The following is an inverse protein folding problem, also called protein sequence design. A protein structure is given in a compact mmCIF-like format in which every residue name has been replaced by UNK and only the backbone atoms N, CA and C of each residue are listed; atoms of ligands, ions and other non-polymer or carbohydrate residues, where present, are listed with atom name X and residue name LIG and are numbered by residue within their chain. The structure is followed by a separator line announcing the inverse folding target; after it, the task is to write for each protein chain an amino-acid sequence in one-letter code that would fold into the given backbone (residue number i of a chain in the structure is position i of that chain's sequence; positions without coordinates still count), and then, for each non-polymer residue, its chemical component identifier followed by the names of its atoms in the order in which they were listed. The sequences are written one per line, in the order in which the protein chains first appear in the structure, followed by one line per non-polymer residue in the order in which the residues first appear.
data_IF_412618392903
#
_entry.id   IF_412618392903
#
_cell.length_a   1.000
_cell.length_b   1.000
_cell.length_c   1.000
_cell.angle_alpha   90.00
_cell.angle_beta   90.00
_cell.angle_gamma   90.00
#
_symmetry.space_group_name_H-M   'P 1'
#
loop_
_entity.id
_entity.type
_entity.pdbx_description
1 polymer ?
#
# COMPACT_ATOMS: atom_id res chain seq x y z
N UNK A 1 8.64 -1.64 -17.02
CA UNK A 1 8.51 -3.54 -16.15
C UNK A 1 6.74 -3.60 -17.11
N UNK A 2 7.18 -4.58 -17.75
CA UNK A 2 6.30 -5.53 -18.58
C UNK A 2 5.88 -6.93 -18.56
N UNK A 3 4.77 -7.41 -18.63
CA UNK A 3 4.68 -9.17 -18.26
C UNK A 3 5.12 -9.18 -19.87
N UNK A 4 5.99 -10.20 -19.87
CA UNK A 4 6.41 -11.00 -21.12
C UNK A 4 5.72 -11.39 -22.18
N UNK A 5 4.59 -12.21 -22.02
CA UNK A 5 3.60 -12.76 -23.08
C UNK A 5 2.50 -12.01 -23.60
N UNK A 6 2.08 -10.72 -22.14
CA UNK A 6 0.54 -10.02 -22.39
C UNK A 6 1.48 -8.81 -23.18
N UNK A 7 2.74 -8.17 -23.14
CA UNK A 7 3.51 -6.92 -23.16
C UNK A 7 2.71 -5.76 -22.50
N UNK A 8 1.55 -6.51 -21.14
CA UNK A 8 1.39 -5.19 -20.41
C UNK A 8 2.35 -5.03 -19.13
N UNK A 9 2.04 -3.45 -18.88
CA UNK A 9 2.39 -2.91 -17.55
C UNK A 9 2.37 -3.73 -16.24
N UNK A 10 3.49 -3.93 -15.32
CA UNK A 10 3.50 -4.37 -13.94
C UNK A 10 3.16 -3.33 -13.06
N UNK A 11 1.96 -3.49 -12.36
CA UNK A 11 1.90 -2.41 -11.22
C UNK A 11 3.18 -3.23 -9.84
N UNK A 12 3.44 -1.93 -8.88
CA UNK A 12 3.47 -2.44 -7.54
C UNK A 12 4.98 -4.02 -7.85
N UNK A 13 5.94 -4.25 -8.40
CA UNK A 13 6.89 -4.65 -8.61
C UNK A 13 7.79 -3.77 -7.65
N UNK A 14 8.32 -4.65 -6.96
CA UNK A 14 9.10 -3.74 -5.61
C UNK A 14 10.67 -3.88 -6.16
N UNK A 15 11.19 -2.84 -6.36
CA UNK A 15 12.91 -3.06 -7.12
C UNK A 15 13.64 -2.34 -5.85
N UNK A 16 14.59 -2.75 -5.38
CA UNK A 16 15.73 -2.62 -4.38
C UNK A 16 16.78 -2.69 -5.13
N UNK A 17 17.35 -1.35 -5.00
CA UNK A 17 18.99 -0.88 -4.89
C UNK A 17 19.92 -1.33 -4.36
N UNK A 18 20.51 -2.27 -4.61
CA UNK A 18 21.33 -3.67 -3.47
C UNK A 18 22.61 -2.12 -2.32
N UNK A 19 22.95 -1.12 -3.73
CA UNK A 19 24.15 -0.59 -2.94
C UNK A 19 24.17 0.33 -2.03
N UNK A 20 22.49 0.91 -2.17
CA UNK A 20 21.87 2.37 -0.98
C UNK A 20 21.01 1.81 -0.59
N UNK A 21 20.48 0.37 -0.44
CA UNK A 21 19.28 -0.04 0.00
C UNK A 21 17.94 0.93 -0.02
N UNK A 22 18.20 0.82 -1.03
CA UNK A 22 16.48 1.73 -1.52
C UNK A 22 15.48 0.98 -2.31
N UNK A 23 14.16 0.66 -1.53
CA UNK A 23 12.86 0.37 -2.52
C UNK A 23 12.64 1.40 -3.16
N UNK A 24 12.25 0.61 -4.04
CA UNK A 24 10.87 1.83 -4.97
C UNK A 24 9.54 0.62 -5.63
N UNK A 25 8.70 1.30 -6.13
CA UNK A 25 7.79 0.52 -6.81
C UNK A 25 6.91 1.06 -8.25
N UNK A 26 6.95 0.14 -8.97
CA UNK A 26 6.27 0.78 -10.29
C UNK A 26 4.93 1.24 -10.01
N UNK A 27 4.56 2.12 -10.86
CA UNK A 27 3.56 2.81 -11.27
C UNK A 27 2.23 1.91 -11.59
N UNK A 28 0.68 2.22 -12.01
CA UNK A 28 0.37 1.57 -12.99
C UNK A 28 0.57 1.25 -14.11
N UNK A 29 1.54 2.55 -14.94
CA UNK A 29 2.06 2.57 -16.14
C UNK A 29 3.57 0.80 -16.21
N UNK A 30 3.56 0.63 -15.18
CA UNK A 30 4.75 -0.20 -15.13
C UNK A 30 5.91 0.75 -14.79
N UNK A 31 6.21 1.56 -14.73
CA UNK A 31 7.58 2.75 -14.88
C UNK A 31 7.97 3.07 -13.17
N UNK A 32 8.97 2.98 -13.16
CA UNK A 32 9.92 3.53 -12.33
C UNK A 32 11.29 3.94 -12.31
N UNK A 33 11.23 4.95 -11.82
CA UNK A 33 12.71 6.11 -12.34
C UNK A 33 13.15 6.64 -10.49
N UNK A 34 14.77 6.76 -10.53
CA UNK A 34 15.44 6.74 -9.49
C UNK A 34 17.12 7.11 -10.24
N UNK A 35 18.16 7.59 -9.44
CA UNK A 35 19.16 8.26 -9.78
C UNK A 35 20.39 7.39 -9.32
N UNK A 36 21.38 6.39 -10.03
CA UNK A 36 22.25 5.67 -9.17
C UNK A 36 23.47 6.95 -9.14
N UNK A 37 24.14 6.66 -7.75
CA UNK A 37 25.28 7.29 -7.44
C UNK A 37 26.76 6.12 -7.68
N UNK A 38 26.48 5.70 -8.81
CA UNK A 38 27.64 4.81 -9.06
C UNK A 38 26.93 3.25 -9.49
N UNK A 39 27.84 2.32 -9.60
CA UNK A 39 27.31 0.82 -9.89
C UNK A 39 26.91 0.01 -9.03
N UNK A 40 25.60 -0.66 -9.42
CA UNK A 40 25.12 -1.70 -8.17
C UNK A 40 24.07 -2.55 -9.09
N UNK A 41 23.77 -3.96 -8.34
CA UNK A 41 22.83 -5.07 -8.74
C UNK A 41 21.67 -4.00 -8.30
N UNK A 42 20.56 -4.35 -8.85
CA UNK A 42 18.76 -4.07 -8.54
C UNK A 42 18.52 -5.22 -8.73
N UNK A 43 17.36 -5.39 -8.18
CA UNK A 43 16.72 -6.72 -7.49
C UNK A 43 15.42 -6.42 -7.74
N UNK A 44 14.39 -7.10 -8.41
CA UNK A 44 13.22 -6.72 -8.90
C UNK A 44 11.90 -7.88 -8.53
N UNK A 45 11.14 -7.56 -7.30
CA UNK A 45 10.14 -8.58 -7.11
C UNK A 45 8.92 -8.49 -7.15
N UNK A 46 8.27 -9.33 -7.25
CA UNK A 46 6.47 -9.19 -7.77
C UNK A 46 6.16 -10.36 -7.22
N UNK A 47 4.98 -10.86 -6.40
CA UNK A 47 4.49 -11.95 -6.24
C UNK A 47 4.02 -12.91 -6.96
N UNK A 48 3.57 -12.09 -8.41
CA UNK A 48 3.32 -13.00 -9.45
C UNK A 48 4.42 -13.18 -10.29
N UNK A 49 5.67 -12.76 -10.10
CA UNK A 49 6.66 -12.82 -11.04
C UNK A 49 8.11 -13.49 -10.37
N UNK A 50 8.63 -14.49 -11.85
CA UNK A 50 10.21 -14.37 -11.16
C UNK A 50 10.65 -13.24 -10.88
N UNK A 51 11.45 -13.23 -9.68
CA UNK A 51 12.23 -12.82 -9.42
C UNK A 51 13.65 -12.20 -9.94
N UNK A 52 14.23 -11.10 -10.68
CA UNK A 52 15.34 -11.14 -11.15
C UNK A 52 15.93 -9.99 -10.60
N UNK A 53 17.46 -10.41 -10.42
CA UNK A 53 18.40 -9.29 -10.58
C UNK A 53 19.39 -8.84 -11.80
N UNK A 54 19.48 -7.36 -11.89
CA UNK A 54 20.18 -7.12 -12.86
C UNK A 54 21.53 -5.86 -12.87
N UNK A 55 22.50 -6.17 -13.57
CA UNK A 55 23.38 -4.91 -13.25
C UNK A 55 22.99 -3.59 -13.61
N UNK A 56 23.31 -2.71 -12.88
CA UNK A 56 22.64 -1.16 -13.50
C UNK A 56 23.69 -1.07 -14.48
N UNK A 57 24.70 -1.39 -14.99
CA UNK A 57 25.45 -1.02 -16.42
C UNK A 57 24.84 -1.94 -17.41
N UNK A 58 23.76 -2.50 -17.60
CA UNK A 58 23.29 -3.22 -18.29
C UNK A 58 22.04 -1.79 -18.79
N UNK A 59 21.56 -1.74 -17.61
CA UNK A 59 20.56 0.05 -18.14
C UNK A 59 20.92 0.84 -19.24
N UNK A 60 19.91 1.09 -20.21
CA UNK A 60 20.37 2.29 -21.00
C UNK A 60 20.07 3.85 -20.37
N UNK A 61 20.92 4.98 -20.70
CA UNK A 61 20.80 6.22 -19.80
C UNK A 61 18.81 6.88 -19.92
N UNK A 62 18.37 6.66 -21.01
CA UNK A 62 16.82 7.63 -21.33
C UNK A 62 15.98 6.32 -20.46
N UNK A 63 15.58 5.02 -21.49
CA UNK A 63 14.68 4.15 -20.92
C UNK A 63 15.35 2.67 -20.86
N UNK A 64 15.14 1.52 -20.14
CA UNK A 64 15.32 0.09 -20.33
C UNK A 64 13.87 -0.38 -19.89
N UNK A 65 13.33 -1.27 -21.05
CA UNK A 65 12.11 -2.21 -20.58
C UNK A 65 12.70 -3.46 -20.41
N UNK A 66 11.57 -3.71 -18.98
CA UNK A 66 12.44 -5.00 -18.67
C UNK A 66 11.26 -5.81 -18.34
N UNK A 67 11.28 -7.56 -19.70
CA UNK A 67 10.21 -8.12 -19.30
C UNK A 67 10.00 -8.90 -18.28
N UNK A 68 9.40 -9.31 -17.49
CA UNK A 68 9.72 -10.09 -16.14
C UNK A 68 8.60 -11.55 -16.88
N UNK A 69 9.13 -13.05 -16.54
CA UNK A 69 8.44 -14.03 -16.97
C UNK A 69 7.31 -14.22 -15.77
N UNK A 70 6.66 -14.23 -16.04
CA UNK A 70 5.26 -14.77 -14.89
C UNK A 70 6.04 -16.04 -14.84
N UNK A 71 5.25 -17.09 -13.59
CA UNK A 71 5.29 -18.47 -13.57
C UNK A 71 4.13 -19.12 -13.49
N UNK A 72 3.23 -18.51 -14.69
CA UNK A 72 1.61 -18.64 -14.87
C UNK A 72 1.45 -20.73 -15.06
N UNK A 73 1.25 -21.24 -14.11
CA UNK A 73 0.89 -22.75 -14.01
C UNK A 73 -0.36 -22.80 -14.69
N UNK A 74 -0.86 -23.71 -15.62
CA UNK A 74 -2.74 -23.63 -16.41
C UNK A 74 -3.32 -24.40 -15.38
N UNK A 75 -2.97 -24.74 -14.12
CA UNK A 75 -4.43 -25.09 -13.28
C UNK A 75 -4.23 -24.36 -11.65
N UNK A 76 -5.35 -24.04 -11.49
CA UNK A 76 -5.58 -23.59 -10.17
C UNK A 76 -5.37 -24.89 -8.87
N UNK A 77 -4.47 -24.98 -8.06
CA UNK A 77 -4.57 -26.01 -7.28
C UNK A 77 -4.72 -25.71 -5.83
N UNK A 78 -6.26 -26.58 -5.41
CA UNK A 78 -6.59 -26.54 -4.30
C UNK A 78 -5.82 -26.91 -3.14
N UNK A 79 -5.72 -26.61 -2.07
CA UNK A 79 -5.34 -26.83 -0.86
C UNK A 79 -6.03 -27.40 0.03
N UNK A 80 -6.72 -28.90 0.06
CA UNK A 80 -7.49 -29.20 1.13
C UNK A 80 -7.11 -29.54 2.67
N UNK A 81 -7.54 -28.94 3.37
CA UNK A 81 -6.78 -28.70 5.08
C UNK A 81 -7.77 -29.25 6.10
N UNK A 82 -7.25 -29.94 7.16
CA UNK A 82 -8.39 -30.57 8.69
C UNK A 82 -8.94 -29.21 8.94
N UNK A 83 -7.88 -27.93 9.12
CA UNK A 83 -8.17 -27.28 9.75
C UNK A 83 -9.05 -25.44 9.15
N UNK A 84 -10.38 -25.06 9.38
CA UNK A 84 -10.84 -23.93 8.95
C UNK A 84 -9.76 -23.12 8.23
N UNK A 85 -9.97 -22.25 6.89
CA UNK A 85 -9.24 -21.69 6.57
C UNK A 85 -8.53 -20.16 7.81
N UNK A 86 -9.98 -19.72 7.85
CA UNK A 86 -9.84 -18.94 9.33
C UNK A 86 -9.15 -18.94 10.14
N UNK A 87 -8.96 -20.27 10.94
CA UNK A 87 -7.97 -20.64 11.30
C UNK A 87 -6.04 -20.82 11.02
N UNK A 88 -6.00 -21.07 9.70
CA UNK A 88 -4.81 -21.09 9.50
C UNK A 88 -4.26 -19.27 9.35
N UNK A 89 -5.38 -18.29 9.10
CA UNK A 89 -5.14 -17.27 8.61
C UNK A 89 -4.94 -16.36 9.77
N UNK A 90 -5.72 -16.45 11.08
CA UNK A 90 -4.93 -16.28 12.56
C UNK A 90 -3.86 -16.68 13.16
N UNK A 91 -3.17 -17.87 12.53
CA UNK A 91 -1.66 -18.24 12.58
C UNK A 91 -0.98 -17.95 11.88
N UNK A 92 -1.47 -17.49 10.75
CA UNK A 92 -0.22 -17.02 9.63
C UNK A 92 0.10 -14.92 10.34
N UNK A 93 -1.58 -14.42 10.27
CA UNK A 93 -1.32 -13.10 11.50
C UNK A 93 -0.43 -12.85 12.13
N UNK A 94 -0.63 -14.27 13.39
CA UNK A 94 0.21 -14.44 14.49
C UNK A 94 1.84 -14.51 14.40
N UNK A 95 1.80 -15.25 13.49
CA UNK A 95 3.47 -15.43 13.38
C UNK A 95 4.13 -14.20 12.79
N UNK A 96 3.53 -14.16 11.50
CA UNK A 96 3.95 -12.22 10.73
C UNK A 96 4.38 -11.07 12.07
N UNK A 97 3.24 -10.57 12.85
CA UNK A 97 3.50 -10.12 14.09
C UNK A 97 4.76 -10.97 14.54
N UNK A 98 5.28 -11.44 14.87
CA UNK A 98 5.74 -12.25 15.90
C UNK A 98 7.02 -11.54 15.01
N UNK A 99 6.94 -11.99 13.74
CA UNK A 99 8.46 -12.43 13.01
C UNK A 99 8.70 -10.29 12.41
N UNK A 100 7.85 -9.93 12.12
CA UNK A 100 7.93 -8.57 11.92
C UNK A 100 9.68 -7.90 12.51
N UNK A 101 10.01 -7.47 11.68
CA UNK A 101 11.62 -6.45 12.16
C UNK A 101 11.61 -5.35 13.28
N UNK A 102 11.75 -5.67 14.73
CA UNK A 102 11.40 -4.50 15.77
C UNK A 102 12.84 -4.63 16.25
N UNK A 103 13.76 -3.21 17.08
CA UNK A 103 13.60 -2.32 16.69
C UNK A 103 13.67 -1.97 15.01
N UNK A 104 12.90 -1.16 14.57
CA UNK A 104 13.14 -1.31 12.82
C UNK A 104 12.51 0.42 12.41
N UNK A 105 13.56 0.98 11.66
CA UNK A 105 13.14 2.45 11.06
C UNK A 105 12.85 2.29 9.58
N UNK A 106 11.51 2.97 9.26
CA UNK A 106 10.79 3.07 7.96
C UNK A 106 10.96 4.53 7.29
N UNK A 107 12.13 4.93 6.32
CA UNK A 107 12.02 5.96 6.07
C UNK A 107 10.88 5.64 4.84
N UNK A 108 9.84 6.63 4.97
CA UNK A 108 8.74 6.70 3.87
C UNK A 108 8.12 7.67 3.33
N UNK A 109 8.07 7.76 1.85
CA UNK A 109 7.05 8.50 1.36
C UNK A 109 6.06 8.49 1.17
N UNK A 110 4.96 9.72 1.75
CA UNK A 110 3.96 8.59 1.70
C UNK A 110 3.23 9.96 0.78
N UNK A 111 1.87 9.84 -0.34
CA UNK A 111 1.84 10.76 -1.20
C UNK A 111 -0.02 10.34 -1.42
N UNK A 112 -0.91 11.52 -1.22
CA UNK A 112 -1.92 11.47 -1.10
C UNK A 112 -2.66 12.63 -2.29
N UNK A 113 -3.58 11.67 -2.95
CA UNK A 113 -4.44 12.76 -3.70
C UNK A 113 -5.81 12.83 -3.51
N UNK A 114 -6.44 13.56 -3.47
CA UNK A 114 -8.01 13.83 -3.34
C UNK A 114 -8.61 14.86 -4.98
N UNK A 115 -9.99 13.94 -4.69
CA UNK A 115 -10.97 14.50 -5.62
C UNK A 115 -12.10 14.81 -5.13
N UNK A 116 -12.73 15.61 -5.28
CA UNK A 116 -14.17 16.66 -5.04
C UNK A 116 -14.91 16.44 -6.52
N UNK A 117 -15.73 15.76 -6.57
CA UNK A 117 -16.86 15.96 -7.33
C UNK A 117 -16.14 15.34 -8.82
N UNK A 118 -14.81 14.53 -9.12
CA UNK A 118 -14.35 14.17 -10.06
C UNK A 118 -12.86 15.11 -10.35
N UNK A 119 -13.13 16.26 -9.75
CA UNK A 119 -11.65 16.81 -9.80
C UNK A 119 -10.73 16.52 -8.99
N UNK A 120 -9.45 16.70 -9.03
CA UNK A 120 -7.97 17.23 -8.24
C UNK A 120 -8.15 18.34 -7.27
N UNK A 121 -8.86 17.94 -6.02
CA UNK A 121 -9.21 19.59 -5.05
C UNK A 121 -7.60 19.57 -4.14
N UNK A 122 -7.26 18.60 -3.69
CA UNK A 122 -6.44 18.07 -2.68
C UNK A 122 -5.12 17.61 -2.75
N UNK A 123 -3.64 18.02 -2.59
CA UNK A 123 -2.47 17.44 -3.10
C UNK A 123 -1.30 17.45 -1.12
N UNK A 124 -0.75 15.98 -1.40
CA UNK A 124 -0.16 16.01 -0.25
C UNK A 124 0.93 15.07 -0.06
N UNK A 125 1.92 15.29 0.00
CA UNK A 125 3.47 14.41 0.09
C UNK A 125 4.29 14.71 0.91
N UNK A 126 5.13 13.79 1.34
CA UNK A 126 5.86 13.85 2.10
C UNK A 126 7.05 12.75 2.48
N UNK A 127 8.12 13.21 3.38
CA UNK A 127 8.88 11.98 3.87
C UNK A 127 9.27 11.95 5.13
N UNK A 128 8.96 10.66 5.68
CA UNK A 128 8.56 10.48 6.85
C UNK A 128 9.31 9.48 7.66
N UNK A 129 10.25 9.59 8.94
CA UNK A 129 10.79 8.02 9.24
C UNK A 129 10.29 8.01 10.51
N UNK A 130 9.37 6.72 10.24
CA UNK A 130 9.08 5.80 11.64
C UNK A 130 9.84 5.42 11.79
N UNK A 131 10.37 5.52 13.46
CA UNK A 131 11.28 4.85 14.20
C UNK A 131 10.47 4.42 15.43
N UNK A 132 10.25 2.40 15.04
CA UNK A 132 8.93 1.76 15.78
C UNK A 132 10.17 1.06 16.76
N UNK A 133 9.74 0.94 18.16
CA UNK A 133 11.21 0.62 19.01
C UNK A 133 10.14 -0.47 19.97
N UNK A 134 8.70 -0.58 19.73
CA UNK A 134 8.14 -1.92 20.86
C UNK A 134 7.17 -2.35 19.72
N UNK A 135 6.85 -3.70 19.75
CA UNK A 135 5.80 -4.59 19.00
C UNK A 135 4.83 -5.42 20.31
N UNK A 136 5.09 -5.70 21.56
CA UNK A 136 4.98 -6.23 22.26
C UNK A 136 3.48 -6.53 22.60
N UNK A 137 3.35 -4.90 23.32
CA UNK A 137 1.54 -4.80 23.77
C UNK A 137 0.76 -4.10 22.49
N UNK A 138 1.53 -2.66 22.22
CA UNK A 138 1.29 -1.99 20.98
C UNK A 138 2.49 -1.67 20.26
N UNK A 139 1.90 -1.54 19.25
CA UNK A 139 3.18 -1.36 18.30
C UNK A 139 3.35 0.62 18.55
N UNK A 140 4.63 0.78 19.04
CA UNK A 140 5.05 2.27 18.99
C UNK A 140 5.71 2.77 18.90
N UNK A 141 5.52 4.02 17.90
CA UNK A 141 6.67 4.12 16.96
C UNK A 141 6.65 6.04 16.98
N UNK A 142 8.25 6.64 17.25
CA UNK A 142 8.01 8.35 17.21
C UNK A 142 7.80 8.50 15.16
N UNK A 143 7.48 9.44 15.05
CA UNK A 143 7.46 10.09 13.96
C UNK A 143 8.34 11.11 13.41
N UNK A 144 8.98 11.35 12.87
CA UNK A 144 9.80 12.75 12.22
C UNK A 144 9.64 12.47 10.48
N UNK A 145 9.25 14.10 10.40
CA UNK A 145 8.60 14.41 8.98
C UNK A 145 9.99 15.39 8.33
N UNK A 146 10.50 14.84 7.69
CA UNK A 146 12.03 15.06 6.93
C UNK A 146 11.40 16.68 6.07
N UNK A 147 10.34 16.18 5.08
CA UNK A 147 10.20 17.45 4.31
C UNK A 147 8.35 16.92 4.06
N UNK A 148 7.51 17.91 3.61
CA UNK A 148 6.17 17.87 3.18
C UNK A 148 5.56 19.10 2.68
N UNK A 149 4.78 19.01 1.76
CA UNK A 149 4.19 19.49 0.97
C UNK A 149 2.41 19.00 1.18
N UNK A 150 1.80 20.38 1.27
CA UNK A 150 0.50 20.45 1.30
C UNK A 150 -0.55 21.00 0.54
N UNK A 151 -1.25 21.15 -0.10
CA UNK A 151 -1.22 22.00 -1.50
C UNK A 151 -2.87 21.57 -1.84
N UNK A 152 -3.93 22.89 -1.62
CA UNK A 152 -5.19 23.24 -2.02
C UNK A 152 -4.94 23.59 -4.02
N UNK A 153 -5.92 22.67 -3.95
CA UNK A 153 -5.69 22.60 -6.17
C UNK A 153 -7.08 23.49 -6.40
N UNK A 154 -8.13 23.48 -5.64
CA UNK A 154 -9.53 24.33 -5.78
C UNK A 154 -9.33 25.50 -4.49
N UNK A 155 -9.94 26.49 -4.95
CA UNK A 155 -10.30 27.95 -3.48
C UNK A 155 -11.49 27.35 -2.54
N UNK A 156 -12.40 26.42 -2.91
CA UNK A 156 -13.17 25.48 -1.96
C UNK A 156 -13.20 24.57 -0.86
N UNK A 157 -12.19 24.10 -0.85
CA UNK A 157 -11.82 22.38 -0.34
C UNK A 157 -12.15 23.05 1.35
N UNK A 158 -12.90 22.63 1.43
CA UNK A 158 -13.26 22.36 3.53
C UNK A 158 -12.34 20.80 3.60
N UNK A 159 -11.59 21.28 4.65
CA UNK A 159 -10.53 20.47 5.24
C UNK A 159 -11.62 19.27 5.76
N UNK A 160 -12.83 19.50 6.81
CA UNK A 160 -13.31 18.62 7.13
C UNK A 160 -13.69 17.26 6.40
N UNK A 161 -13.75 17.54 4.89
CA UNK A 161 -14.22 16.51 3.81
C UNK A 161 -12.97 16.17 3.54
N UNK A 162 -11.63 16.16 3.98
CA UNK A 162 -10.43 15.36 3.68
C UNK A 162 -10.08 14.10 4.17
N UNK A 163 -10.03 13.32 3.81
CA UNK A 163 -9.29 12.06 4.03
C UNK A 163 -8.13 11.18 4.71
N UNK A 164 -7.31 12.06 5.59
CA UNK A 164 -5.81 11.97 4.96
C UNK A 164 -4.86 10.63 6.07
N UNK A 165 -4.42 10.35 5.80
CA UNK A 165 -3.86 8.77 7.01
C UNK A 165 -3.55 9.49 8.33
N UNK A 166 -4.06 8.72 9.12
CA UNK A 166 -3.78 9.17 10.57
C UNK A 166 -2.61 8.28 11.30
N UNK A 167 -1.37 9.27 10.86
CA UNK A 167 0.11 8.66 10.90
C UNK A 167 0.44 8.62 12.18
N UNK A 168 -0.17 8.63 13.41
CA UNK A 168 -0.21 7.86 14.91
C UNK A 168 -0.58 7.05 15.10
N UNK A 169 -1.37 5.92 13.92
CA UNK A 169 -1.95 4.84 14.22
C UNK A 169 -1.57 3.46 13.44
N UNK A 170 -1.25 4.49 11.81
CA UNK A 170 -1.07 3.91 10.34
C UNK A 170 -0.05 2.70 10.19
N UNK A 171 0.87 2.76 10.91
CA UNK A 171 2.77 1.82 11.26
C UNK A 171 1.69 0.66 12.14
N UNK A 172 0.80 0.72 13.16
CA UNK A 172 -0.08 0.17 13.98
C UNK A 172 -0.58 -0.77 13.29
N UNK A 173 -1.28 -0.47 12.52
CA UNK A 173 -2.71 -0.68 11.49
C UNK A 173 -1.87 -2.30 10.69
N UNK A 174 -0.89 -1.17 9.82
CA UNK A 174 0.12 -2.82 9.01
C UNK A 174 1.11 -3.49 9.83
N UNK A 175 1.15 -3.03 11.39
CA UNK A 175 2.44 -4.13 11.91
C UNK A 175 1.05 -4.66 12.32
N UNK A 176 0.10 -4.79 13.31
CA UNK A 176 -0.92 -5.93 12.98
C UNK A 176 -2.23 -6.27 12.33
N UNK A 177 -1.90 -6.02 11.07
CA UNK A 177 -2.78 -6.67 10.31
C UNK A 177 -4.48 -6.43 10.45
N UNK A 178 -4.59 -4.75 11.01
CA UNK A 178 -5.89 -4.71 11.49
C UNK A 178 -7.37 -4.65 10.06
N UNK A 179 -6.35 -4.67 8.77
CA UNK A 179 -7.14 -4.57 7.55
C UNK A 179 -7.61 -6.19 7.83
N UNK A 180 -7.18 -7.40 7.99
CA UNK A 180 -7.67 -8.76 8.07
C UNK A 180 -8.62 -8.81 9.09
N UNK A 181 -8.68 -8.38 9.94
CA UNK A 181 -9.99 -7.93 11.31
C UNK A 181 -11.26 -8.43 11.16
N UNK A 182 -11.78 -8.02 10.14
CA UNK A 182 -13.27 -8.72 9.41
C UNK A 182 -12.97 -10.05 9.23
N UNK A 183 -12.43 -10.79 8.73
CA UNK A 183 -11.94 -12.49 8.61
C UNK A 183 -11.79 -12.75 9.86
N UNK A 184 -11.45 -12.04 11.16
CA UNK A 184 -11.21 -12.80 12.16
C UNK A 184 -12.17 -13.30 12.97
N UNK A 185 -13.24 -12.17 12.55
CA UNK A 185 -14.64 -12.27 12.98
C UNK A 185 -14.99 -14.10 13.85
N UNK A 186 -16.14 -14.12 14.67
CA UNK A 186 -16.46 -15.47 14.43
C UNK A 186 -17.64 -15.85 13.25
N UNK A 187 -18.35 -14.64 13.34
CA UNK A 187 -19.09 -13.89 12.04
C UNK A 187 -18.53 -14.33 10.60
N UNK A 188 -17.56 -13.96 10.63
CA UNK A 188 -17.01 -14.21 9.12
C UNK A 188 -16.94 -15.68 8.47
N UNK A 189 -16.67 -16.62 9.37
CA UNK A 189 -17.14 -18.53 9.02
C UNK A 189 -18.57 -18.12 8.16
N UNK A 190 -19.12 -17.60 8.51
CA UNK A 190 -20.42 -18.08 8.23
C UNK A 190 -20.97 -16.54 6.81
N UNK A 191 -20.28 -15.39 6.92
CA UNK A 191 -20.15 -14.71 6.09
C UNK A 191 -19.65 -14.93 4.44
N UNK A 192 -18.54 -15.46 5.00
CA UNK A 192 -17.71 -15.78 3.54
C UNK A 192 -16.86 -16.68 3.50
N UNK A 193 -16.87 -17.30 2.00
CA UNK A 193 -16.47 -18.29 1.78
C UNK A 193 -14.69 -18.44 1.56
N UNK A 194 -14.12 -19.26 2.23
CA UNK A 194 -12.61 -19.08 2.34
C UNK A 194 -11.98 -20.21 1.60
N UNK A 195 -11.07 -20.47 0.50
CA UNK A 195 -10.36 -20.81 -0.34
C UNK A 195 -9.00 -20.48 -0.20
N UNK A 196 -7.85 -21.46 -0.17
CA UNK A 196 -7.12 -22.09 -0.02
C UNK A 196 -6.21 -22.49 -1.35
N UNK A 197 -5.36 -21.86 -2.07
CA UNK A 197 -4.61 -22.26 -3.30
C UNK A 197 -3.10 -22.15 -2.90
N UNK A 198 -2.30 -22.94 -4.00
CA UNK A 198 -1.28 -22.63 -4.55
C UNK A 198 -1.63 -21.27 -5.10
N UNK A 199 -0.45 -20.59 -5.06
CA UNK A 199 -0.70 -18.79 -6.01
C UNK A 199 -0.37 -19.45 -7.50
N UNK A 200 -1.26 -19.64 -8.64
CA UNK A 200 -1.00 -19.99 -9.79
C UNK A 200 0.07 -19.31 -10.63
N UNK A 201 0.39 -17.85 -10.07
CA UNK A 201 1.67 -16.50 -10.83
C UNK A 201 2.44 -17.33 -10.29
N UNK A 202 2.80 -17.66 -8.58
CA UNK A 202 4.13 -18.37 -8.64
C UNK A 202 3.87 -19.42 -7.72
N UNK A 203 4.21 -20.50 -7.29
CA UNK A 203 4.25 -21.69 -6.98
C UNK A 203 4.87 -21.72 -5.58
N UNK A 204 6.04 -20.76 -5.45
CA UNK A 204 6.57 -20.51 -4.16
C UNK A 204 5.59 -20.19 -2.99
N UNK A 205 4.52 -19.55 -3.08
CA UNK A 205 3.22 -18.71 -2.88
C UNK A 205 2.03 -19.42 -2.70
N UNK A 206 1.05 -19.70 -1.09
CA UNK A 206 0.10 -19.99 -1.37
C UNK A 206 -0.68 -18.22 -1.17
N UNK A 207 -2.05 -18.90 -1.28
CA UNK A 207 -3.34 -17.53 -1.57
C UNK A 207 -4.41 -18.61 -0.97
N UNK A 208 -4.69 -17.30 0.12
CA UNK A 208 -6.21 -17.57 0.97
C UNK A 208 -6.64 -16.22 0.30
N UNK A 209 -8.15 -16.88 -0.17
CA UNK A 209 -9.22 -15.57 -0.47
C UNK A 209 -10.40 -16.08 0.36
N UNK A 210 -10.96 -14.99 0.87
CA UNK A 210 -12.35 -14.92 1.10
C UNK A 210 -13.36 -13.72 0.56
N UNK A 211 -14.37 -14.61 -0.11
CA UNK A 211 -15.18 -13.86 -0.44
C UNK A 211 -16.62 -13.75 0.23
N UNK A 212 -17.46 -12.73 0.04
CA UNK A 212 -18.90 -12.79 0.69
C UNK A 212 -19.61 -13.12 0.53
N UNK A 213 -20.44 -14.12 1.16
CA UNK A 213 -21.34 -15.02 0.09
C UNK A 213 -22.79 -14.43 0.89
N UNK A 214 -23.99 -15.11 0.73
CA UNK A 214 -25.29 -14.68 0.57
C UNK A 214 -25.93 -14.72 2.06
N UNK A 215 -24.95 -14.68 2.86
CA UNK A 215 -24.86 -14.61 4.43
C UNK A 215 -24.60 -13.27 4.47
N UNK A 216 -23.61 -12.12 3.78
CA UNK A 216 -23.23 -11.32 4.37
C UNK A 216 -24.20 -10.21 4.27
N UNK A 217 -23.71 -9.39 5.26
CA UNK A 217 -24.65 -8.06 5.46
C UNK A 217 -24.09 -6.99 5.30
N UNK A 218 -24.49 -6.14 4.28
CA UNK A 218 -24.32 -4.24 3.70
C UNK A 218 -22.53 -4.57 3.14
N UNK A 219 -22.22 -3.67 3.18
CA UNK A 219 -20.84 -3.55 2.04
C UNK A 219 -19.83 -4.20 2.37
N UNK A 220 -18.67 -5.38 2.06
CA UNK A 220 -17.85 -6.48 2.30
C UNK A 220 -17.09 -6.32 1.38
N UNK A 221 -15.69 -7.07 1.39
CA UNK A 221 -14.79 -6.92 0.50
C UNK A 221 -14.23 -8.31 0.44
N UNK A 222 -13.87 -8.53 -1.22
CA UNK A 222 -13.44 -9.72 -1.65
C UNK A 222 -11.35 -9.56 -1.35
N UNK A 223 -11.27 -10.43 -0.27
CA UNK A 223 -9.64 -10.78 0.38
C UNK A 223 -8.82 -11.61 -0.66
N UNK A 224 -7.78 -11.02 -0.67
CA UNK A 224 -6.43 -11.96 -1.14
C UNK A 224 -5.35 -11.73 -0.05
N UNK A 225 -5.00 -12.89 0.51
CA UNK A 225 -3.60 -12.81 0.94
C UNK A 225 -3.23 -14.37 0.71
N UNK A 226 -1.85 -13.56 -0.20
CA UNK A 226 -0.61 -14.18 -0.43
C UNK A 226 0.54 -14.41 0.86
N UNK A 227 0.70 -15.55 0.51
CA UNK A 227 1.89 -15.65 1.91
C UNK A 227 2.63 -17.12 1.36
N UNK A 228 4.33 -17.29 1.96
CA UNK A 228 5.00 -17.87 1.89
C UNK A 228 4.64 -19.04 2.58
N UNK A 229 4.41 -20.62 2.06
CA UNK A 229 3.92 -22.04 3.31
C UNK A 229 5.58 -22.05 4.07
N UNK A 230 6.38 -22.14 3.58
CA UNK A 230 7.85 -22.27 4.21
C UNK A 230 7.91 -21.67 5.73
N UNK A 231 7.84 -20.02 5.74
CA UNK A 231 8.04 -18.90 6.59
C UNK A 231 6.57 -18.65 7.46
N UNK A 232 5.63 -19.19 6.80
CA UNK A 232 4.76 -19.07 6.95
C UNK A 232 4.25 -17.01 7.39
N UNK A 233 4.52 -16.88 6.28
CA UNK A 233 4.66 -15.11 6.48
C UNK A 233 3.47 -14.46 5.24
N UNK A 234 3.06 -13.66 5.82
CA UNK A 234 2.18 -13.06 4.59
C UNK A 234 3.04 -11.86 3.81
N UNK A 235 2.95 -12.00 2.85
CA UNK A 235 3.72 -11.17 1.57
C UNK A 235 3.06 -10.15 1.37
N UNK A 236 1.84 -10.42 0.75
CA UNK A 236 0.93 -9.41 0.45
C UNK A 236 -0.94 -9.78 0.97
N UNK A 237 -1.21 -8.67 1.13
CA UNK A 237 -2.41 -8.51 1.76
C UNK A 237 -3.27 -7.86 0.43
N UNK A 238 -3.88 -8.01 -0.23
CA UNK A 238 -5.32 -6.91 -0.77
C UNK A 238 -6.35 -7.18 -0.69
N UNK A 239 -7.86 -6.16 -0.77
CA UNK A 239 -8.68 -6.11 -0.58
C UNK A 239 -9.87 -5.18 -1.59
N UNK A 240 -10.77 -5.76 -2.11
CA UNK A 240 -11.49 -4.86 -3.19
C UNK A 240 -12.77 -4.61 -2.95
N UNK A 241 -13.78 -4.03 -2.98
CA UNK A 241 -15.65 -4.15 -3.04
C UNK A 241 -15.47 -5.17 -3.42
N UNK A 242 -16.49 -6.41 -3.07
CA UNK A 242 -17.27 -7.58 -3.77
C UNK A 242 -17.96 -7.01 -4.62
N UNK A 243 -17.53 -7.12 -6.06
CA UNK A 243 -18.63 -6.88 -7.19
C UNK A 243 -20.47 -7.18 -6.81
N UNK A 244 -20.43 -8.71 -6.27
CA UNK A 244 -21.90 -8.96 -6.18
C UNK A 244 -22.04 -8.58 -4.70
N UNK A 245 -22.08 -8.44 -3.73
CA UNK A 245 -22.44 -7.50 -3.04
C UNK A 245 -22.75 -6.17 -3.32
N UNK A 246 -21.91 -5.78 -3.93
CA UNK A 246 -21.79 -4.02 -4.62
C UNK A 246 -23.54 -3.95 -5.02
N UNK A 247 -23.61 -5.13 -6.33
CA UNK A 247 -24.49 -5.06 -7.39
C UNK A 247 -26.18 -4.72 -6.61
N UNK A 248 -26.16 -5.47 -5.07
CA UNK A 248 -27.03 -5.89 -4.23
C UNK A 248 -27.33 -4.58 -3.42
N UNK A 249 -26.65 -3.45 -2.97
CA UNK A 249 -26.36 -2.35 -2.14
C UNK A 249 -27.50 -1.71 -2.64
N UNK A 250 -28.52 -1.61 -1.56
CA UNK A 250 -28.94 -0.16 -1.73
C UNK A 250 -28.70 1.34 -1.20
N UNK A 251 -28.63 2.31 -1.94
CA UNK A 251 -27.91 3.55 -2.26
C UNK A 251 -29.22 4.23 -0.96
N UNK A 252 -27.93 4.44 0.22
CA UNK A 252 -28.50 5.13 1.33
C UNK A 252 -29.03 6.84 0.75
N UNK A 253 -30.39 7.36 1.13
CA UNK A 253 -31.03 8.80 0.88
C UNK A 253 -31.21 9.72 1.88
N UNK A 254 -30.19 9.07 3.29
CA UNK A 254 -30.52 10.32 4.39
C UNK A 254 -28.91 10.68 4.24
N UNK A 255 -29.45 12.30 5.21
CA UNK A 255 -28.71 12.99 4.91
C UNK A 255 -27.17 13.25 5.89
N UNK A 256 -25.93 13.18 5.86
CA UNK A 256 -25.17 12.78 6.21
C UNK A 256 -24.78 11.38 6.18
N UNK A 257 -25.59 10.46 5.20
CA UNK A 257 -25.07 8.88 4.64
C UNK A 257 -24.03 8.75 3.53
N UNK A 258 -23.04 7.97 3.26
CA UNK A 258 -22.06 7.37 2.59
C UNK A 258 -22.57 6.52 1.73
N UNK A 259 -22.33 6.65 0.74
CA UNK A 259 -22.20 5.24 -0.47
C UNK A 259 -21.41 5.30 -1.20
N UNK A 260 -20.44 4.29 -0.49
CA UNK A 260 -18.77 3.46 -1.10
C UNK A 260 -19.19 2.93 -2.13
N UNK A 261 -18.64 3.51 -3.02
CA UNK A 261 -18.63 2.94 -4.34
C UNK A 261 -16.92 2.58 -5.00
N UNK A 262 -16.16 3.00 -4.47
CA UNK A 262 -14.78 2.55 -4.65
C UNK A 262 -14.35 2.53 -2.68
N UNK A 263 -13.32 1.15 -3.06
CA UNK A 263 -12.74 0.50 -1.97
C UNK A 263 -11.63 -0.41 -2.26
N UNK A 264 -10.25 -0.12 -2.32
CA UNK A 264 -9.60 -0.96 -2.95
C UNK A 264 -8.02 -0.50 -1.60
N UNK A 265 -7.30 -1.50 -1.04
CA UNK A 265 -6.50 -1.78 0.04
C UNK A 265 -5.40 -2.85 -0.57
N UNK A 266 -3.98 -2.63 -0.61
CA UNK A 266 -3.03 -3.62 -0.66
C UNK A 266 -2.04 -2.61 0.11
N UNK A 267 -1.42 -4.34 0.49
CA UNK A 267 -0.26 -3.57 1.38
C UNK A 267 0.74 -5.35 0.89
N UNK A 268 2.41 -4.53 0.85
CA UNK A 268 3.32 -5.56 0.64
C UNK A 268 4.55 -5.35 1.49
N UNK A 269 4.65 -6.58 2.04
CA UNK A 269 5.40 -6.79 3.02
C UNK A 269 6.73 -7.94 2.28
N UNK A 270 8.24 -7.81 3.06
CA UNK A 270 9.23 -8.17 2.50
C UNK A 270 9.90 -8.91 3.46
N UNK A 271 10.64 -10.28 3.23
CA UNK A 271 11.68 -10.78 3.91
C UNK A 271 12.81 -10.33 3.10
N UNK A 272 13.99 -9.81 3.99
CA UNK A 272 15.24 -9.34 3.24
C UNK A 272 16.32 -9.79 4.41
N UNK A 273 17.00 -10.77 3.87
CA UNK A 273 17.88 -11.91 4.86
C UNK A 273 17.06 -12.12 6.11
N UNK A 274 16.99 -11.55 7.43
CA UNK A 274 16.50 -11.89 8.17
C UNK A 274 15.39 -10.79 9.11
N UNK A 275 15.69 -10.23 8.03
CA UNK A 275 14.61 -8.34 8.59
C UNK A 275 13.06 -9.11 7.91
N UNK A 276 11.97 -8.71 8.45
CA UNK A 276 10.82 -8.87 7.96
C UNK A 276 10.27 -7.55 8.10
N UNK A 277 9.69 -6.59 6.93
CA UNK A 277 9.13 -5.40 7.36
C UNK A 277 7.98 -5.23 6.50
N UNK A 278 7.35 -4.18 6.22
CA UNK A 278 6.52 -3.64 5.69
C UNK A 278 7.13 -2.50 4.66
N UNK A 279 6.84 -2.83 3.72
CA UNK A 279 7.30 -2.21 2.15
C UNK A 279 6.56 -1.21 1.50
N UNK A 280 5.36 -1.38 1.17
CA UNK A 280 4.24 -0.46 0.63
C UNK A 280 2.51 -0.74 1.22
N UNK A 281 1.95 0.31 0.68
CA UNK A 281 0.41 0.27 0.61
C UNK A 281 0.40 1.09 -0.32
N UNK A 282 -1.09 0.64 -0.98
CA UNK A 282 -1.78 1.57 -2.14
C UNK A 282 -3.66 1.32 -1.24
N UNK A 283 -4.13 2.59 -1.02
CA UNK A 283 -5.08 2.28 -0.19
C UNK A 283 -6.40 3.49 -1.24
N UNK A 284 -7.89 3.25 -1.80
CA UNK A 284 -8.30 4.01 -2.72
C UNK A 284 -9.59 3.97 -1.88
N UNK A 285 -10.23 5.15 -1.60
CA UNK A 285 -11.92 5.18 -1.39
C UNK A 285 -12.18 6.01 -1.89
N UNK A 286 -13.86 5.50 -2.61
CA UNK A 286 -14.66 6.66 -3.36
C UNK A 286 -16.11 6.21 -2.74
N UNK A 287 -16.55 7.87 -2.44
CA UNK A 287 -17.66 7.66 -1.93
C UNK A 287 -18.64 8.31 -2.23
N UNK A 288 -20.15 8.66 -2.44
CA UNK A 288 -20.78 9.53 -2.68
C UNK A 288 -21.73 10.06 -0.93
N UNK A 289 -21.51 11.03 -0.63
CA UNK A 289 -21.75 12.03 0.91
C UNK A 289 -23.10 12.79 0.35
N UNK A 290 -24.18 12.01 0.98
CA UNK A 290 -25.44 13.00 0.79
C UNK A 290 -25.23 14.33 1.80
N UNK A 291 -25.68 15.52 1.25
CA UNK A 291 -25.46 16.63 2.11
C UNK A 291 -27.04 17.38 1.63
N UNK A 292 -27.11 18.69 2.87
CA UNK A 292 -28.26 19.49 2.82
C UNK A 292 -28.25 19.85 1.29
N UNK A 293 -27.12 20.41 0.32
CA UNK A 293 -27.30 21.16 -0.40
C UNK A 293 -26.89 20.00 -1.64
N UNK A 294 -26.85 19.23 -1.53
CA UNK A 294 -26.88 17.63 -2.61
C UNK A 294 -25.94 16.86 -2.48
N UNK A 295 -25.50 15.80 -3.56
CA UNK A 295 -24.47 14.91 -3.13
C UNK A 295 -22.88 15.50 -3.34
N UNK A 296 -22.08 15.17 -2.56
CA UNK A 296 -20.65 15.45 -3.05
C UNK A 296 -20.13 13.89 -3.25
N UNK A 297 -19.46 13.61 -4.20
CA UNK A 297 -18.21 12.86 -4.70
C UNK A 297 -16.77 13.08 -4.22
N UNK A 298 -16.04 11.87 -3.45
CA UNK A 298 -15.32 12.18 -2.56
C UNK A 298 -14.46 10.67 -3.32
N UNK A 299 -13.05 11.24 -3.71
CA UNK A 299 -12.21 10.15 -3.82
C UNK A 299 -10.53 10.05 -2.99
N UNK A 300 -10.23 9.36 -2.60
CA UNK A 300 -8.95 9.84 -2.08
C UNK A 300 -8.18 8.58 -2.32
N UNK A 301 -7.19 8.88 -3.18
CA UNK A 301 -5.94 7.57 -3.46
C UNK A 301 -4.79 8.20 -2.28
N UNK A 302 -3.72 7.01 -2.00
CA UNK A 302 -3.30 7.19 -0.99
C UNK A 302 -2.00 6.45 -1.19
N UNK A 303 -0.86 6.30 -1.16
CA UNK A 303 0.65 6.06 -1.72
C UNK A 303 1.53 5.81 -0.46
N UNK A 304 1.79 4.98 0.42
CA UNK A 304 2.66 4.69 1.71
C UNK A 304 3.90 3.62 0.87
N UNK A 305 5.28 4.08 0.59
CA UNK A 305 6.30 3.66 0.45
C UNK A 305 7.87 3.81 1.30
N UNK A 306 8.16 2.58 1.92
CA UNK A 306 9.24 2.23 2.85
C UNK A 306 10.42 2.60 1.75
N UNK A 307 10.94 3.48 1.39
CA UNK A 307 11.98 3.67 0.72
C UNK A 307 13.19 2.90 1.16
N UNK A 308 13.16 3.49 2.57
CA UNK A 308 15.02 2.67 3.26
C UNK A 308 14.12 1.83 4.36
N UNK A 309 14.57 1.18 4.90
CA UNK A 309 14.69 0.31 6.31
C UNK A 309 15.85 -0.22 6.97
N UNK A 310 15.90 0.46 8.41
CA UNK A 310 17.43 -0.10 9.12
C UNK A 310 16.81 -0.33 10.78
N UNK A 311 17.28 -1.09 11.33
CA UNK A 311 17.47 -1.31 12.56
C UNK A 311 17.83 -0.62 13.61
N UNK A 312 19.03 0.22 13.10
CA UNK A 312 19.21 1.52 13.75
C UNK A 312 18.32 2.43 13.91
N UNK A 313 18.45 3.14 15.54
CA UNK A 313 17.66 4.05 15.69
C UNK A 313 18.33 5.40 15.34
N UNK A 314 17.82 6.45 15.07
CA UNK A 314 18.40 7.96 15.18
C UNK A 314 17.92 8.20 16.50
N UNK A 315 18.97 9.17 17.21
CA UNK A 315 18.30 10.30 18.09
C UNK A 315 17.79 11.77 18.22
N UNK A 316 16.84 12.14 18.44
CA UNK A 316 16.27 13.44 18.14
C UNK A 316 15.88 14.03 19.62
N UNK A 317 15.12 14.84 19.67
CA UNK A 317 14.72 15.37 20.92
C UNK A 317 13.21 15.64 20.85
N UNK A 318 12.83 15.49 21.73
CA UNK A 318 10.85 14.94 22.09
C UNK A 318 10.47 15.78 21.18
N UNK A 319 10.69 17.14 21.57
CA UNK A 319 10.05 18.32 20.49
C UNK A 319 9.91 17.95 18.88
N UNK A 320 11.12 17.01 18.25
CA UNK A 320 11.14 16.90 16.94
C UNK A 320 10.49 16.04 16.45
N UNK A 321 9.55 15.02 17.73
CA UNK A 321 8.44 13.97 17.42
C UNK A 321 7.45 14.88 16.74
N UNK A 322 6.85 14.55 15.71
CA UNK A 322 5.48 14.68 15.21
C UNK A 322 4.58 14.42 15.76
N UNK A 323 3.63 14.77 15.97
CA UNK A 323 1.95 14.34 17.06
C UNK A 323 1.04 14.25 16.60
N UNK A 324 0.57 15.41 15.10
CA UNK A 324 -0.56 15.30 14.76
C UNK A 324 -1.00 14.31 13.92
N UNK A 325 -2.22 14.42 13.11
CA UNK A 325 -2.75 12.94 13.23
C UNK A 325 -2.26 13.19 11.55
N UNK A 326 -1.90 13.86 10.30
CA UNK A 326 -1.95 13.90 8.95
C UNK A 326 -1.19 15.59 8.80
N UNK A 327 -0.45 15.10 7.59
CA UNK A 327 0.83 16.09 7.13
C UNK A 327 0.34 17.61 6.99
N UNK A 328 -0.99 17.31 6.26
CA UNK A 328 -1.68 18.81 5.79
C UNK A 328 -1.76 19.97 7.28
N UNK A 329 -1.81 19.31 8.61
CA UNK A 329 -1.88 19.85 9.79
C UNK A 329 -0.45 21.00 9.81
N UNK A 330 1.13 20.77 9.10
CA UNK A 330 2.25 20.84 8.90
C UNK A 330 2.31 21.62 7.98
N UNK A 331 2.82 22.63 8.50
CA UNK A 331 3.29 23.93 7.67
C UNK A 331 4.56 23.47 6.60
N UNK A 332 4.18 23.16 5.48
CA UNK A 332 5.58 22.81 4.22
C UNK A 332 6.86 22.77 4.49
N UNK A 333 7.46 22.20 4.54
CA UNK A 333 8.87 22.00 4.62
C UNK A 333 9.69 21.60 3.72
N UNK A 334 10.12 22.45 2.23
CA UNK A 334 10.69 21.68 1.17
C UNK A 334 12.15 21.98 0.79
N UNK A 335 13.20 21.03 1.06
CA UNK A 335 14.85 21.31 0.87
C UNK A 335 14.96 20.69 -0.29
N UNK A 336 14.40 20.25 -1.20
CA UNK A 336 14.88 19.39 -2.24
C UNK A 336 13.54 19.00 -2.79
N UNK A 337 13.73 18.50 -4.44
CA UNK A 337 12.85 17.75 -5.17
C UNK A 337 12.50 16.78 -5.01
N UNK A 338 12.18 16.11 -3.38
CA UNK A 338 11.94 14.78 -3.48
C UNK A 338 11.48 13.31 -3.94
N UNK A 339 10.10 14.50 -4.11
CA UNK A 339 9.26 13.56 -5.27
C UNK A 339 9.75 13.01 -6.13
N UNK A 340 10.94 13.45 -6.81
CA UNK A 340 11.38 12.70 -8.29
C UNK A 340 12.87 11.77 -7.54
N UNK A 341 12.91 11.62 -6.31
CA UNK A 341 13.64 10.59 -5.85
C UNK A 341 12.91 9.28 -4.94
N UNK A 342 11.93 9.64 -4.49
CA UNK A 342 11.29 9.49 -2.92
C UNK A 342 10.84 7.89 -3.53
N UNK A 343 11.21 7.22 -4.78
CA UNK A 343 11.12 5.69 -5.20
C UNK A 343 9.57 5.42 -5.58
N UNK A 344 8.49 6.60 -5.38
CA UNK A 344 7.11 6.12 -6.30
C UNK A 344 7.13 6.82 -7.42
N UNK A 345 7.40 6.54 -8.93
CA UNK A 345 7.12 7.14 -10.09
C UNK A 345 5.99 7.76 -10.11
N UNK A 346 5.46 8.92 -10.36
CA UNK A 346 4.05 9.45 -10.90
C UNK A 346 3.85 9.22 -12.08
N UNK A 347 2.46 8.60 -12.27
CA UNK A 347 1.99 8.45 -13.58
C UNK A 347 1.95 9.83 -14.48
N UNK A 348 1.38 9.87 -15.18
CA UNK A 348 1.19 11.10 -16.80
C UNK A 348 0.54 11.76 -15.33
N UNK A 349 -1.08 11.83 -15.24
CA UNK A 349 -2.25 12.32 -14.91
C UNK A 349 -1.53 12.98 -13.81
N UNK A 350 -1.09 11.90 -12.76
CA UNK A 350 -0.21 12.30 -11.51
C UNK A 350 0.95 13.26 -11.49
N UNK A 351 1.78 12.96 -12.16
CA UNK A 351 2.98 13.85 -13.23
C UNK A 351 2.36 15.54 -13.57
N UNK A 352 1.11 15.73 -14.07
CA UNK A 352 0.67 16.80 -14.28
C UNK A 352 0.07 17.70 -13.21
N UNK A 353 -0.30 17.14 -12.20
CA UNK A 353 -0.75 17.62 -11.06
C UNK A 353 0.65 18.93 -10.19
N UNK A 354 1.58 17.85 -10.38
CA UNK A 354 2.92 17.72 -9.33
C UNK A 354 3.49 19.13 -10.25
N UNK A 355 3.55 18.88 -11.39
CA UNK A 355 4.06 20.23 -12.64
C UNK A 355 3.10 21.54 -12.29
N UNK A 356 1.54 20.93 -12.04
CA UNK A 356 1.02 22.79 -11.68
C UNK A 356 1.46 23.29 -10.38
N UNK A 357 1.70 22.28 -9.28
CA UNK A 357 1.93 22.77 -8.28
C UNK A 357 3.06 23.66 -8.29
N UNK A 358 4.09 22.93 -8.84
CA UNK A 358 5.37 23.40 -9.16
C UNK A 358 5.72 24.82 -10.12
N UNK A 359 4.51 24.65 -10.79
CA UNK A 359 4.59 26.22 -11.26
C UNK A 359 3.85 27.30 -10.61
N UNK A 360 3.24 27.26 -9.64
CA UNK A 360 2.84 28.14 -8.71
C UNK A 360 3.58 28.61 -7.32
N UNK A 361 4.41 28.00 -7.01
CA UNK A 361 5.44 28.49 -5.93
C UNK A 361 6.83 29.22 -6.90
#
# INVERSE_FOLDING_TARGET
MKDKETNLPIEDATILILKTKQNLLSNSEGKVSFVLKGTSNIEITHTSYTAITIRSTSLKENETILYLNNNVNGLDEIIITKRHPQKILSSLIANSKKKLTVPARLKVYSREFFKLNGEYSYYNDGLINFQIYDKVRKVNSNILVEQNRSIGLLDNVNTSDLLGYNLNDIMENYYNFKYLNPLLESVAKKEFDFLIKVYSKNKEYNIITAFPNENSKGLADDFSIIYDPKEKLIIEVSSVISPNIFANIKEKKAIGSKNIYKSLFKTIYKLDNANYYFVSSKEEIGFEKIEKSGTKNIEVRNYFLTTNFSTKNYSFKDSEVFKDKTLYNKKNVILSDYWNVSGLTATEEEQQIINFIDSRD
#
